data_IF_137852048517
#
_entry.id   IF_137852048517
#
_cell.length_a   1.000
_cell.length_b   1.000
_cell.length_c   1.000
_cell.angle_alpha   90.00
_cell.angle_beta   90.00
_cell.angle_gamma   90.00
#
_symmetry.space_group_name_H-M   'P 1'
#
loop_
_entity.id
_entity.type
_entity.pdbx_description
1 polymer ?
#
# COMPACT_ATOMS: atom_id res chain seq x y z
N UNK A 1 -13.02 12.07 -22.65
CA UNK A 1 -11.88 12.23 -22.41
C UNK A 1 -10.53 12.69 -22.03
N UNK A 2 -10.94 12.75 -20.60
CA UNK A 2 -10.28 12.97 -19.49
C UNK A 2 -9.00 11.34 -18.57
N UNK A 3 -10.01 10.96 -19.40
CA UNK A 3 -8.92 9.53 -18.22
C UNK A 3 -8.34 9.47 -19.35
N UNK A 4 -7.76 9.16 -20.85
CA UNK A 4 -6.97 9.05 -21.46
C UNK A 4 -5.38 9.85 -21.07
N UNK A 5 -5.45 11.12 -20.76
CA UNK A 5 -4.50 11.90 -20.48
C UNK A 5 -3.73 11.50 -19.57
N UNK A 6 -4.40 11.01 -17.97
CA UNK A 6 -3.81 10.57 -17.22
C UNK A 6 -3.34 9.38 -17.44
N UNK A 7 -3.43 8.37 -18.14
CA UNK A 7 -2.88 7.06 -18.57
C UNK A 7 -1.97 7.45 -19.27
N UNK A 8 -1.63 7.97 -20.12
CA UNK A 8 -0.58 8.52 -21.22
C UNK A 8 0.26 9.16 -20.35
N UNK A 9 0.09 10.18 -19.40
CA UNK A 9 1.05 10.38 -18.52
C UNK A 9 1.92 9.49 -17.91
N UNK A 10 1.14 8.62 -17.19
CA UNK A 10 1.54 7.45 -16.42
C UNK A 10 2.64 6.19 -17.16
N UNK A 11 1.79 6.15 -18.50
CA UNK A 11 2.41 5.28 -19.31
C UNK A 11 4.11 6.08 -19.79
N UNK A 12 3.84 6.87 -20.01
CA UNK A 12 5.38 7.83 -20.93
C UNK A 12 6.37 7.84 -19.75
N UNK A 13 5.85 8.04 -18.34
CA UNK A 13 7.01 8.27 -17.61
C UNK A 13 7.92 6.71 -17.33
N UNK A 14 7.08 5.71 -17.76
CA UNK A 14 8.06 4.26 -17.40
C UNK A 14 8.98 4.26 -18.62
N UNK A 15 9.34 5.05 -19.56
CA UNK A 15 10.13 4.35 -20.68
C UNK A 15 11.01 5.11 -21.30
N UNK A 16 11.33 6.30 -21.09
CA UNK A 16 12.29 7.17 -21.77
C UNK A 16 13.75 7.90 -20.80
N UNK A 17 13.65 7.84 -19.33
CA UNK A 17 14.91 8.12 -18.54
C UNK A 17 15.04 7.11 -17.17
N UNK A 18 16.27 7.00 -16.94
CA UNK A 18 16.68 6.54 -15.91
C UNK A 18 15.50 7.07 -14.52
N UNK A 19 15.38 5.90 -13.91
CA UNK A 19 14.46 6.16 -12.59
C UNK A 19 15.31 6.83 -11.66
N UNK A 20 14.33 8.05 -11.74
CA UNK A 20 14.81 9.24 -10.95
C UNK A 20 15.28 8.71 -9.17
N UNK A 21 16.75 9.34 -9.08
CA UNK A 21 16.77 8.91 -7.40
C UNK A 21 15.43 9.02 -6.60
N UNK A 22 15.33 8.93 -5.07
CA UNK A 22 14.31 9.07 -4.33
C UNK A 22 14.31 10.62 -4.17
N UNK A 23 14.95 11.77 -4.40
CA UNK A 23 15.50 12.92 -3.40
C UNK A 23 14.34 13.49 -4.99
N UNK A 24 15.10 13.20 -6.36
CA UNK A 24 14.90 14.17 -7.65
C UNK A 24 13.30 13.75 -7.83
N UNK A 25 12.77 12.58 -7.16
CA UNK A 25 11.09 11.96 -7.82
C UNK A 25 10.32 12.63 -6.47
N UNK A 26 11.20 12.69 -5.46
CA UNK A 26 9.85 13.52 -4.07
C UNK A 26 9.39 14.77 -4.58
N UNK A 27 10.97 15.79 -5.07
CA UNK A 27 10.86 17.12 -5.34
C UNK A 27 10.03 17.68 -6.40
N UNK A 28 10.21 16.75 -7.51
CA UNK A 28 9.55 17.26 -8.95
C UNK A 28 8.32 16.19 -9.11
N UNK A 29 8.17 15.53 -8.62
CA UNK A 29 7.07 14.75 -8.90
C UNK A 29 6.06 14.46 -7.16
N UNK A 30 6.76 14.02 -6.71
CA UNK A 30 5.41 13.43 -5.17
C UNK A 30 4.98 15.06 -4.66
N UNK A 31 6.25 16.03 -4.43
CA UNK A 31 5.37 17.11 -3.42
C UNK A 31 4.40 18.29 -4.82
N UNK A 32 4.73 18.21 -5.89
CA UNK A 32 4.11 19.03 -6.44
C UNK A 32 2.78 18.34 -6.54
N UNK A 33 2.56 16.75 -6.76
CA UNK A 33 1.22 16.02 -6.53
C UNK A 33 0.10 15.95 -5.07
N UNK A 34 1.52 16.50 -4.00
CA UNK A 34 0.71 16.29 -2.92
C UNK A 34 -0.02 17.70 -3.06
N UNK A 35 0.45 19.39 -3.25
CA UNK A 35 -0.06 20.42 -3.53
C UNK A 35 -1.29 20.25 -4.52
N UNK A 36 -1.31 19.52 -5.19
CA UNK A 36 -2.47 19.51 -6.35
C UNK A 36 -3.67 18.39 -5.81
N UNK A 37 -3.41 17.64 -4.91
CA UNK A 37 -4.10 17.17 -4.22
C UNK A 37 -4.32 17.44 -2.74
N UNK A 38 -3.95 18.73 -2.19
CA UNK A 38 -4.10 19.74 -1.37
C UNK A 38 -3.79 19.18 -0.54
N UNK A 39 -3.29 18.67 0.01
CA UNK A 39 -2.68 17.80 1.10
C UNK A 39 -1.45 18.53 1.91
N UNK A 40 -0.28 19.27 0.90
CA UNK A 40 0.36 20.24 1.45
C UNK A 40 0.07 21.88 0.91
N UNK A 41 0.52 22.62 1.68
CA UNK A 41 0.38 24.26 0.66
C UNK A 41 1.24 24.32 -0.51
N UNK A 42 1.10 24.74 -1.37
CA UNK A 42 1.83 25.29 -2.52
C UNK A 42 3.20 26.21 -1.87
N UNK A 43 4.26 26.03 -2.26
CA UNK A 43 5.87 26.87 -1.57
C UNK A 43 5.45 28.42 -1.88
N UNK A 44 5.65 29.25 -0.33
CA UNK A 44 5.83 30.71 -0.49
C UNK A 44 7.13 30.82 -1.20
N UNK A 45 7.36 31.70 -2.47
CA UNK A 45 8.22 32.33 -3.16
C UNK A 45 9.80 31.76 -2.96
N UNK A 46 9.96 30.17 -3.83
CA UNK A 46 11.10 29.51 -3.46
C UNK A 46 11.89 29.08 -2.55
N UNK A 47 10.48 29.27 -1.36
CA UNK A 47 11.25 28.46 -0.24
C UNK A 47 11.05 26.66 -0.82
N UNK A 48 11.63 25.89 0.14
CA UNK A 48 11.38 24.54 0.53
C UNK A 48 9.50 24.61 0.31
N UNK A 49 8.97 23.18 0.43
CA UNK A 49 7.95 22.99 0.44
C UNK A 49 7.61 22.67 1.65
N UNK A 50 6.84 22.42 2.48
CA UNK A 50 6.52 21.73 3.88
C UNK A 50 7.22 20.54 4.12
N UNK A 51 7.82 20.06 5.67
CA UNK A 51 7.84 18.96 5.69
C UNK A 51 6.87 17.88 6.23
N UNK A 52 6.09 17.49 5.45
CA UNK A 52 4.85 16.14 5.30
C UNK A 52 5.79 14.78 5.75
N UNK A 53 6.47 14.28 6.98
CA UNK A 53 6.94 12.75 7.02
C UNK A 53 6.05 11.55 6.44
N UNK A 54 4.19 12.45 7.22
CA UNK A 54 3.78 11.35 7.30
C UNK A 54 2.69 10.75 5.67
N UNK A 55 3.01 11.86 4.97
CA UNK A 55 2.90 12.07 3.79
C UNK A 55 3.85 12.11 2.36
N UNK A 56 5.16 11.41 3.27
CA UNK A 56 6.12 11.32 2.62
C UNK A 56 5.64 10.22 1.46
N UNK A 57 6.67 9.95 0.64
CA UNK A 57 6.67 8.90 -0.71
C UNK A 57 6.85 7.33 0.37
N UNK A 58 7.10 7.26 1.50
CA UNK A 58 6.99 6.50 2.11
C UNK A 58 5.47 5.86 2.45
N UNK A 59 4.85 6.87 2.92
CA UNK A 59 3.56 6.67 3.02
C UNK A 59 2.56 5.75 2.08
N UNK A 60 2.92 5.50 0.77
CA UNK A 60 2.40 4.73 -0.58
C UNK A 60 3.09 3.55 -0.46
N UNK A 61 4.09 3.21 0.00
CA UNK A 61 5.01 1.83 0.41
C UNK A 61 4.01 1.25 1.71
N UNK A 62 3.34 2.09 2.49
CA UNK A 62 2.81 1.36 3.93
C UNK A 62 1.62 1.45 3.62
N UNK A 63 0.77 2.50 2.56
CA UNK A 63 -0.81 2.39 1.60
C UNK A 63 -0.71 0.76 0.93
N UNK A 64 0.27 0.39 0.16
CA UNK A 64 0.66 -0.67 -0.61
C UNK A 64 0.34 -2.04 0.52
N UNK A 65 1.37 -2.08 1.34
CA UNK A 65 1.24 -3.02 1.93
C UNK A 65 0.06 -3.30 3.16
N UNK A 66 -0.67 -2.24 3.68
CA UNK A 66 -1.84 -2.15 4.10
C UNK A 66 -3.11 -2.96 3.29
N UNK A 67 -3.20 -2.48 2.24
CA UNK A 67 -3.94 -3.08 1.10
C UNK A 67 -4.05 -4.63 0.85
N UNK A 68 -2.36 -5.11 0.58
CA UNK A 68 -2.22 -6.53 0.15
C UNK A 68 -2.54 -7.52 1.80
N UNK A 69 -2.08 -6.98 2.60
CA UNK A 69 -2.84 -7.67 3.88
C UNK A 69 -4.04 -7.97 4.89
N UNK A 70 -4.96 -6.63 3.97
CA UNK A 70 -6.30 -6.94 4.27
C UNK A 70 -6.51 -7.73 3.35
N UNK A 71 -6.30 -7.53 1.89
CA UNK A 71 -6.24 -8.66 1.01
C UNK A 71 -5.94 -10.01 1.33
N UNK A 72 -5.28 -10.61 2.27
CA UNK A 72 -5.24 -11.73 2.96
C UNK A 72 -3.58 -12.11 2.17
N UNK A 73 -3.06 -11.22 1.83
CA UNK A 73 -1.59 -11.56 0.99
C UNK A 73 -0.65 -12.16 1.97
N UNK A 74 0.28 -13.49 2.43
CA UNK A 74 1.01 -13.77 3.04
C UNK A 74 2.44 -12.91 3.09
N UNK A 75 2.61 -12.60 4.58
CA UNK A 75 3.98 -11.61 5.41
C UNK A 75 5.36 -11.72 4.11
N UNK A 76 5.27 -13.48 3.36
CA UNK A 76 6.30 -13.97 3.04
C UNK A 76 6.33 -13.33 1.30
N UNK A 77 5.46 -13.35 0.99
CA UNK A 77 4.54 -12.60 -0.29
C UNK A 77 4.95 -11.23 -0.54
N UNK A 78 4.37 -10.92 0.31
CA UNK A 78 4.72 -9.15 1.15
C UNK A 78 6.00 -8.58 0.58
N UNK A 79 6.93 -9.53 1.87
CA UNK A 79 8.11 -9.54 1.75
C UNK A 79 9.11 -9.87 0.29
N UNK A 80 8.53 -10.48 -0.44
CA UNK A 80 8.86 -10.55 -1.79
C UNK A 80 8.83 -9.39 -2.60
N UNK A 81 7.06 -8.69 -2.89
CA UNK A 81 6.91 -8.24 -3.36
C UNK A 81 7.85 -6.42 -3.06
N UNK A 82 7.59 -5.83 -2.03
CA UNK A 82 8.63 -4.84 -1.26
C UNK A 82 10.21 -5.31 -1.57
N UNK A 83 10.67 -6.33 -1.95
CA UNK A 83 12.38 -6.69 -2.14
C UNK A 83 12.82 -6.50 -0.90
N UNK A 84 11.81 -7.21 0.45
CA UNK A 84 12.89 -7.32 1.54
C UNK A 84 13.64 -8.84 1.92
N UNK A 85 15.14 -8.79 1.53
CA UNK A 85 15.45 -10.11 1.71
C UNK A 85 15.05 -10.81 3.11
N UNK A 86 15.21 -9.77 4.50
CA UNK A 86 14.22 -10.51 5.84
C UNK A 86 13.05 -10.03 5.59
N UNK A 87 12.23 -11.65 6.15
CA UNK A 87 10.87 -11.52 6.13
C UNK A 87 10.30 -10.61 7.58
N UNK A 88 11.06 -11.32 8.40
CA UNK A 88 11.35 -10.66 10.04
C UNK A 88 11.27 -9.16 9.94
N UNK A 89 11.76 -8.83 9.23
CA UNK A 89 11.90 -7.30 9.06
C UNK A 89 10.15 -6.61 8.28
N UNK A 90 9.98 -7.48 7.78
CA UNK A 90 8.62 -6.87 7.13
C UNK A 90 7.68 -7.20 8.13
N UNK A 91 7.49 -8.36 9.02
CA UNK A 91 6.65 -8.59 9.68
C UNK A 91 6.91 -7.29 11.44
N UNK A 92 7.95 -7.58 11.51
CA UNK A 92 8.02 -6.52 12.77
C UNK A 92 7.28 -4.98 12.05
N UNK A 93 7.71 -4.60 11.15
CA UNK A 93 7.09 -3.34 10.27
C UNK A 93 5.25 -3.47 10.21
N UNK A 94 4.81 -4.76 9.68
CA UNK A 94 3.26 -4.83 9.34
C UNK A 94 2.70 -5.62 10.42
N UNK A 95 2.82 -6.22 11.54
CA UNK A 95 2.04 -7.14 11.61
C UNK A 95 1.30 -6.45 12.79
N UNK A 96 0.97 -4.98 13.44
CA UNK A 96 0.06 -4.31 13.26
C UNK A 96 -1.55 -4.16 12.83
N UNK A 97 -0.49 -4.31 11.05
CA UNK A 97 -2.22 -4.12 10.45
C UNK A 97 -2.61 -5.76 10.20
N UNK A 98 -1.87 -6.48 10.68
CA UNK A 98 -2.76 -8.04 10.65
C UNK A 98 -3.60 -7.79 11.89
N UNK A 99 -4.65 -8.09 10.89
CA UNK A 99 -6.48 -8.87 11.84
C UNK A 99 -6.25 -10.18 12.26
N UNK A 100 -6.62 -9.61 13.75
CA UNK A 100 -6.84 -10.65 14.82
C UNK A 100 -8.05 -12.08 13.67
N UNK A 101 -6.83 -13.52 13.65
CA UNK A 101 -7.66 -14.05 12.95
C UNK A 101 -7.98 -15.43 13.99
N UNK A 102 -8.14 -14.93 15.07
CA UNK A 102 -8.81 -16.11 16.30
C UNK A 102 -10.01 -17.11 15.74
N UNK A 103 -10.83 -16.50 15.49
CA UNK A 103 -11.98 -16.96 14.96
C UNK A 103 -11.86 -17.94 13.86
N UNK A 104 -11.40 -17.12 12.28
CA UNK A 104 -11.23 -18.01 11.55
C UNK A 104 -10.12 -19.43 11.38
N UNK A 105 -9.12 -19.23 12.68
CA UNK A 105 -8.29 -20.03 12.70
C UNK A 105 -8.48 -21.32 13.59
N UNK A 106 -9.40 -20.78 14.14
CA UNK A 106 -10.72 -21.71 15.12
C UNK A 106 -11.27 -22.51 14.02
N UNK A 107 -12.38 -21.70 13.48
CA UNK A 107 -13.55 -22.44 11.98
C UNK A 107 -12.33 -23.25 11.48
N UNK A 108 -11.48 -22.93 10.97
CA UNK A 108 -10.14 -23.22 9.92
C UNK A 108 -9.87 -25.20 10.67
N UNK A 109 -9.32 -25.02 11.61
CA UNK A 109 -9.37 -26.23 12.86
C UNK A 109 -10.49 -26.85 12.83
N UNK A 110 -11.13 -26.81 13.23
CA UNK A 110 -12.82 -27.35 13.46
C UNK A 110 -13.06 -28.10 12.21
N UNK A 111 -13.42 -27.41 11.29
CA UNK A 111 -13.24 -28.43 9.49
C UNK A 111 -12.43 -29.05 9.30
N UNK A 112 -11.07 -28.91 9.55
CA UNK A 112 -10.45 -29.79 9.28
C UNK A 112 -9.93 -31.06 9.72
N UNK A 113 -10.50 -30.95 11.39
CA UNK A 113 -9.97 -32.11 11.98
C UNK A 113 -11.73 -32.82 12.20
N UNK A 114 -12.97 -31.67 12.40
CA UNK A 114 -13.89 -32.79 12.79
C UNK A 114 -15.36 -32.69 11.51
N UNK A 115 -14.71 -32.65 10.25
CA UNK A 115 -15.39 -32.57 9.21
C UNK A 115 -17.12 -31.82 9.18
N UNK A 116 -17.25 -31.14 10.09
CA UNK A 116 -18.58 -30.59 10.77
C UNK A 116 -18.98 -29.52 9.64
N UNK A 117 -19.93 -29.25 9.81
CA UNK A 117 -20.33 -28.44 8.74
C UNK A 117 -21.24 -26.86 10.10
N UNK A 118 -19.45 -26.31 9.91
CA UNK A 118 -19.38 -25.03 11.18
C UNK A 118 -19.85 -23.91 10.12
N UNK A 119 -20.83 -23.37 9.75
CA UNK A 119 -20.96 -22.02 9.34
C UNK A 119 -19.76 -20.93 9.28
N UNK A 120 -19.20 -20.29 8.10
CA UNK A 120 -18.14 -19.64 7.99
C UNK A 120 -18.84 -18.25 8.83
N UNK A 121 -17.87 -17.69 9.79
CA UNK A 121 -18.56 -16.79 10.47
C UNK A 121 -18.18 -15.64 9.82
N UNK A 122 -19.40 -14.35 9.34
CA UNK A 122 -19.51 -13.36 8.52
C UNK A 122 -18.87 -13.08 7.07
N UNK A 123 -19.77 -14.10 6.32
CA UNK A 123 -20.50 -13.73 4.80
C UNK A 123 -20.57 -12.36 4.42
N UNK A 124 -20.05 -11.49 4.38
CA UNK A 124 -20.34 -10.32 4.22
C UNK A 124 -20.82 -10.42 2.51
N UNK A 125 -21.92 -10.36 2.21
CA UNK A 125 -22.58 -10.51 0.68
C UNK A 125 -21.86 -8.83 0.67
N UNK A 126 -21.55 -8.83 -0.23
CA UNK A 126 -20.80 -7.29 -1.40
C UNK A 126 -22.01 -8.13 -2.54
N UNK A 127 -23.09 -7.61 -2.35
CA UNK A 127 -24.23 -7.70 -3.42
C UNK A 127 -24.09 -6.34 -4.08
N UNK A 128 -23.72 -6.22 -5.52
CA UNK A 128 -23.72 -5.54 -7.02
C UNK A 128 -23.14 -4.16 -6.66
#
# INVERSE_FOLDING_TARGET
MAASVVWTAVTRLAWTTATPDRSTFNLTVWKPALVTAGVIPPPIRAQKFEASPEDGMHALRHAFAAALIYGGCSIKDLAAYLGHADEAFTLRTYVHLVPKRDERARAAISRALFAADVPAPGGVLVAV
#
